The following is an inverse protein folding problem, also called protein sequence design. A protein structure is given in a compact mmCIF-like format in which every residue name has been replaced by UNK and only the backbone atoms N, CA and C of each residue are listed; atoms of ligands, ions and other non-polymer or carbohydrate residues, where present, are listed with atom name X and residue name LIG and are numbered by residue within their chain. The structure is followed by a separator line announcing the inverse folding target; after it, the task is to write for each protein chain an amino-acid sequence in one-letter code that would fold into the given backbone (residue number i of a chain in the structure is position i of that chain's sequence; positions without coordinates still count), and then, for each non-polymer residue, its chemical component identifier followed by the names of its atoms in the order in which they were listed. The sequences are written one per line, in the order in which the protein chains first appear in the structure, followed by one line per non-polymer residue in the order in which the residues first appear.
data_IF_740295580407
#
_entry.id   IF_740295580407
#
_cell.length_a   1.000
_cell.length_b   1.000
_cell.length_c   1.000
_cell.angle_alpha   90.00
_cell.angle_beta   90.00
_cell.angle_gamma   90.00
#
_symmetry.space_group_name_H-M   'P 1'
#
loop_
_entity.id
_entity.type
_entity.pdbx_description
1 polymer ?
#
# COMPACT_ATOMS: atom_id res chain seq x y z
N UNK A 1 6.78 -4.65 -2.55
CA UNK A 1 5.76 -2.61 -2.17
C UNK A 1 4.65 -2.57 -2.54
N UNK A 2 3.47 -2.33 -1.64
CA UNK A 2 2.13 -1.96 -1.52
C UNK A 2 2.10 -0.80 -1.98
N UNK A 3 0.76 -0.75 -2.76
CA UNK A 3 -0.33 0.77 -2.87
C UNK A 3 -1.35 0.83 -1.56
N UNK A 4 -2.26 1.98 -2.27
CA UNK A 4 -3.07 2.15 -1.46
C UNK A 4 -3.97 1.30 -1.44
N UNK A 5 -4.53 0.88 -2.87
CA UNK A 5 -5.48 -0.20 -3.27
C UNK A 5 -5.58 -1.65 -2.11
N UNK A 6 -4.26 -1.89 -2.43
CA UNK A 6 -3.74 -2.78 -1.57
C UNK A 6 -5.15 -2.84 0.02
N UNK A 7 -4.19 -1.52 0.45
CA UNK A 7 -4.59 -1.56 2.12
C UNK A 7 -6.62 -0.83 2.33
N UNK A 8 -6.75 -0.61 0.93
CA UNK A 8 -8.44 -0.43 1.14
C UNK A 8 -8.87 -1.42 1.13
N UNK A 9 -8.37 -2.64 0.09
CA UNK A 9 -9.29 -4.05 -0.26
C UNK A 9 -9.06 -4.81 1.13
N UNK A 10 -8.01 -4.88 1.71
CA UNK A 10 -7.51 -5.50 3.04
C UNK A 10 -6.81 -4.86 4.02
N UNK A 11 -7.22 -4.17 5.27
CA UNK A 11 -6.26 -3.28 6.01
C UNK A 11 -5.40 -4.24 6.62
N UNK A 12 -5.09 -5.58 6.64
CA UNK A 12 -4.54 -6.37 7.58
C UNK A 12 -3.00 -6.74 6.39
N UNK A 13 -3.42 -6.18 5.08
CA UNK A 13 -2.21 -6.28 4.04
C UNK A 13 -0.61 -6.93 4.23
N UNK A 14 -0.49 -5.84 4.75
CA UNK A 14 0.78 -5.96 5.51
C UNK A 14 1.19 -6.19 6.00
N UNK A 15 0.37 -7.40 6.98
CA UNK A 15 0.89 -8.68 7.64
C UNK A 15 0.56 -9.65 7.27
N UNK A 16 0.36 -9.97 5.80
CA UNK A 16 0.10 -11.36 4.99
C UNK A 16 1.20 -12.01 4.72
N UNK A 17 2.43 -11.26 4.21
CA UNK A 17 3.02 -11.08 3.28
C UNK A 17 4.43 -12.17 5.00
N UNK A 18 4.81 -13.36 4.26
CA UNK A 18 5.60 -14.15 5.03
C UNK A 18 7.18 -14.15 5.05
N UNK A 19 8.15 -14.16 4.12
CA UNK A 19 9.11 -13.71 3.83
C UNK A 19 9.90 -12.57 3.34
N UNK A 20 8.12 -12.04 3.03
CA UNK A 20 9.14 -10.96 2.00
C UNK A 20 9.27 -9.45 2.70
N UNK A 21 9.94 -8.50 2.46
CA UNK A 21 10.08 -7.04 2.97
C UNK A 21 9.10 -6.23 2.26
N UNK A 22 8.19 -5.85 2.83
CA UNK A 22 6.77 -5.35 2.82
C UNK A 22 7.68 -3.58 2.31
N UNK A 23 7.22 -2.97 1.71
CA UNK A 23 8.07 -1.61 1.91
C UNK A 23 6.17 -0.83 1.37
N UNK A 24 6.07 -0.15 2.20
CA UNK A 24 4.78 1.13 2.15
C UNK A 24 5.28 2.49 1.73
N UNK A 25 5.25 3.31 0.21
CA UNK A 25 5.48 4.63 -0.11
C UNK A 25 5.04 5.42 0.98
N UNK A 26 5.59 6.56 1.24
CA UNK A 26 5.30 7.76 2.10
C UNK A 26 3.48 8.02 1.38
N UNK A 27 3.36 8.18 0.08
CA UNK A 27 2.33 8.81 -0.65
C UNK A 27 0.95 8.06 -0.26
N UNK A 28 1.30 6.43 -0.05
CA UNK A 28 0.17 5.98 0.42
C UNK A 28 -0.19 6.30 1.88
N UNK A 29 0.68 6.68 2.96
CA UNK A 29 -0.29 7.15 4.25
C UNK A 29 -1.06 8.21 3.92
N UNK A 30 -0.55 8.95 2.97
CA UNK A 30 -1.26 10.09 2.75
C UNK A 30 -2.57 10.35 1.90
N UNK A 31 -2.73 8.80 1.07
CA UNK A 31 -3.97 8.41 0.50
C UNK A 31 -4.52 8.07 1.34
N UNK A 32 -4.45 7.14 2.54
CA UNK A 32 -5.10 6.79 3.41
C UNK A 32 -6.08 7.76 4.69
N UNK A 33 -5.16 8.67 4.68
CA UNK A 33 -5.48 9.83 5.22
C UNK A 33 -7.09 10.79 4.77
N UNK A 34 -6.62 10.98 2.87
CA UNK A 34 -7.50 11.89 2.24
C UNK A 34 -8.55 10.58 2.27
N UNK A 35 -8.47 9.39 2.70
CA UNK A 35 -9.80 8.30 2.56
C UNK A 35 -10.44 8.00 3.72
N UNK A 36 -9.81 8.59 4.84
CA UNK A 36 -10.52 8.51 6.04
C UNK A 36 -11.68 8.53 6.21
N UNK A 37 -12.35 9.56 5.54
CA UNK A 37 -13.75 9.69 6.26
C UNK A 37 -14.46 9.59 4.54
N UNK A 38 -14.12 9.07 3.83
CA UNK A 38 -14.87 7.98 2.60
C UNK A 38 -15.97 6.94 3.57
N UNK A 39 -17.49 7.51 2.94
CA UNK A 39 -18.81 6.45 3.45
C UNK A 39 -18.20 5.07 3.02
N UNK A 40 -17.81 4.33 2.00
CA UNK A 40 -17.59 3.40 1.15
C UNK A 40 -16.44 2.47 1.82
N UNK A 41 -14.90 3.07 1.73
CA UNK A 41 -14.09 2.76 2.19
C UNK A 41 -13.02 3.08 3.13
N UNK A 42 -13.78 4.55 3.98
CA UNK A 42 -13.15 5.11 5.10
C UNK A 42 -12.54 3.56 6.43
N UNK A 43 -13.33 3.03 6.72
CA UNK A 43 -13.40 1.74 7.63
C UNK A 43 -12.22 1.18 7.39
N UNK A 44 -11.93 0.62 6.08
CA UNK A 44 -10.94 0.15 5.35
C UNK A 44 -9.11 0.75 5.81
N UNK A 45 -9.28 2.24 5.36
CA UNK A 45 -8.65 3.38 5.72
C UNK A 45 -8.11 3.53 6.97
N UNK A 46 -9.02 4.01 7.70
CA UNK A 46 -9.05 3.96 9.51
C UNK A 46 -8.36 2.71 10.21
N UNK A 47 -8.71 1.49 9.44
CA UNK A 47 -7.77 0.08 10.30
C UNK A 47 -6.46 0.15 9.84
N UNK A 48 -6.24 0.39 8.37
CA UNK A 48 -4.82 0.16 7.87
C UNK A 48 -4.05 1.32 8.57
N UNK A 49 -4.29 2.68 9.07
CA UNK A 49 -4.17 3.64 9.95
C UNK A 49 -3.68 3.27 10.79
N UNK A 50 -4.66 2.94 11.79
CA UNK A 50 -4.52 2.54 12.93
C UNK A 50 -3.40 1.07 13.15
N UNK A 51 -3.15 0.24 12.70
CA UNK A 51 -2.45 -0.66 12.30
C UNK A 51 -0.87 -0.33 12.38
N UNK A 52 -0.56 0.68 11.52
CA UNK A 52 0.84 1.55 11.08
C UNK A 52 1.05 2.69 12.71
N UNK A 53 -0.28 2.75 13.48
CA UNK A 53 0.03 3.63 14.66
C UNK A 53 0.50 2.60 15.54
N UNK A 54 0.24 1.45 15.65
CA UNK A 54 0.17 0.77 16.91
C UNK A 54 1.86 -0.19 16.80
N UNK A 55 1.72 -0.12 15.57
CA UNK A 55 3.55 -0.50 14.92
C UNK A 55 4.37 0.71 15.55
N UNK A 56 3.95 1.81 15.14
CA UNK A 56 5.05 3.12 15.68
C UNK A 56 4.71 3.28 16.92
N UNK A 57 3.76 3.12 17.94
CA UNK A 57 4.13 3.28 18.97
C UNK A 57 4.52 2.18 19.75
N UNK A 58 4.83 0.93 19.13
CA UNK A 58 5.73 -0.10 19.62
C UNK A 58 7.35 0.11 18.95
N UNK A 59 7.34 0.43 17.74
CA UNK A 59 9.35 0.48 17.38
C UNK A 59 9.74 2.15 17.17
N UNK A 60 8.73 2.97 17.78
CA UNK A 60 8.87 4.61 17.71
C UNK A 60 8.74 5.09 16.38
N UNK A 61 9.41 4.87 15.33
CA UNK A 61 9.44 4.91 13.99
C UNK A 61 9.19 3.95 12.79
N UNK A 62 9.19 3.71 11.62
CA UNK A 62 8.55 2.84 10.45
C UNK A 62 9.72 2.71 9.62
N UNK A 63 10.38 4.03 9.41
CA UNK A 63 11.24 3.93 7.78
C UNK A 63 13.02 2.89 8.65
N UNK A 64 12.39 2.52 9.24
CA UNK A 64 13.46 0.87 9.25
C UNK A 64 12.74 -0.20 9.03
N UNK A 65 13.47 -1.64 8.53
CA UNK A 65 12.88 -2.65 8.47
C UNK A 65 12.30 -3.07 10.39
N UNK A 66 10.94 -3.18 10.31
CA UNK A 66 10.32 -3.55 11.52
C UNK A 66 10.03 -5.51 11.27
N UNK A 67 9.91 -5.96 11.69
CA UNK A 67 9.68 -7.48 12.04
C UNK A 67 7.94 -7.76 12.13
N UNK A 68 7.48 -8.38 11.01
CA UNK A 68 6.38 -8.28 10.66
C UNK A 68 5.83 -9.53 10.34
N UNK A 69 4.57 -10.60 11.06
CA UNK A 69 3.96 -11.84 10.37
C UNK A 69 5.60 -13.33 11.44
N UNK A 70 5.30 -13.84 9.50
CA UNK A 70 6.24 -15.08 10.49
C UNK A 70 7.72 -14.46 9.47
N UNK A 71 8.52 -14.04 9.97
CA UNK A 71 9.71 -13.95 9.51
C UNK A 71 9.78 -12.50 8.55
N UNK A 72 8.85 -11.54 7.84
CA UNK A 72 8.64 -10.86 6.92
C UNK A 72 9.34 -8.93 7.88
N UNK A 73 9.34 -8.30 7.09
CA UNK A 73 9.63 -7.08 7.74
C UNK A 73 8.85 -5.93 7.23
N UNK A 74 8.61 -4.77 7.51
CA UNK A 74 7.60 -3.66 7.02
C UNK A 74 8.60 -2.50 7.07
N UNK A 75 8.64 -1.44 6.11
CA UNK A 75 8.89 -0.03 6.20
C UNK A 75 8.20 0.42 5.19
N UNK A 76 7.78 2.28 6.20
CA UNK A 76 7.72 2.87 5.34
C UNK A 76 8.73 3.13 4.53
N UNK A 77 8.51 4.11 3.46
CA UNK A 77 9.59 4.20 2.60
C UNK A 77 9.07 5.72 2.43
N UNK A 78 10.17 6.83 3.33
CA UNK A 78 10.39 8.35 3.03
C UNK A 78 11.33 8.72 2.27
N UNK A 79 12.21 8.05 1.75
CA UNK A 79 13.38 8.47 0.79
C UNK A 79 12.27 8.14 -1.04
N UNK A 80 13.47 7.71 -2.21
CA UNK A 80 13.53 7.27 -3.40
C UNK A 80 12.15 8.30 -4.00
N UNK A 81 11.88 9.17 -4.15
CA UNK A 81 10.93 10.26 -3.98
C UNK A 81 11.55 10.55 -5.93
N UNK A 82 12.59 10.44 -6.39
CA UNK A 82 13.15 10.99 -7.16
C UNK A 82 11.94 10.75 -8.13
N UNK A 83 11.47 11.54 -9.30
CA UNK A 83 10.96 10.50 -10.20
C UNK A 83 11.70 10.90 -11.87
N UNK A 84 12.99 11.23 -11.60
CA UNK A 84 13.82 11.97 -12.43
C UNK A 84 14.20 10.47 -13.37
N UNK A 85 14.08 8.88 -12.24
CA UNK A 85 14.43 7.94 -13.09
C UNK A 85 13.31 7.28 -13.74
N UNK A 86 12.58 8.00 -13.37
CA UNK A 86 10.89 7.50 -14.93
C UNK A 86 11.13 7.89 -15.44
N UNK A 87 10.60 7.72 -17.33
CA UNK A 87 10.15 8.31 -18.38
C UNK A 87 9.56 9.35 -18.25
N UNK A 88 9.79 10.08 -18.74
CA UNK A 88 9.07 11.56 -18.84
C UNK A 88 7.52 11.65 -19.19
N UNK A 89 6.98 10.49 -19.69
CA UNK A 89 5.94 10.29 -19.54
C UNK A 89 4.81 9.77 -18.33
N UNK A 90 5.92 9.54 -16.96
CA UNK A 90 5.32 8.87 -15.90
C UNK A 90 5.94 10.01 -14.95
N UNK A 91 6.78 11.41 -15.24
CA UNK A 91 6.78 12.39 -14.21
C UNK A 91 5.32 13.24 -14.17
N UNK A 92 4.14 12.60 -13.68
CA UNK A 92 3.42 13.48 -13.87
C UNK A 92 3.32 14.02 -12.36
N UNK A 93 3.99 14.14 -11.39
CA UNK A 93 3.81 14.30 -10.25
C UNK A 93 2.35 13.85 -9.31
N UNK A 94 1.87 12.76 -10.15
CA UNK A 94 0.51 12.83 -9.42
C UNK A 94 1.32 11.61 -8.26
N UNK A 95 -0.04 10.53 -7.53
CA UNK A 95 0.45 9.68 -6.55
C UNK A 95 1.04 8.38 -6.83
N UNK A 96 0.47 8.17 -8.28
CA UNK A 96 1.11 6.90 -9.26
C UNK A 96 2.21 6.80 -9.66
N UNK A 97 2.83 8.31 -9.92
CA UNK A 97 4.44 8.81 -10.48
C UNK A 97 5.18 8.45 -8.87
N UNK A 98 4.62 8.50 -8.25
CA UNK A 98 5.11 8.76 -6.81
C UNK A 98 5.64 7.48 -6.23
N UNK A 99 4.41 6.41 -6.34
CA UNK A 99 4.75 5.35 -6.15
C UNK A 99 5.48 4.65 -6.99
N UNK A 100 5.55 4.36 -8.21
CA UNK A 100 6.42 4.23 -9.54
C UNK A 100 7.76 4.94 -8.95
N UNK A 101 7.83 5.83 -8.93
CA UNK A 101 9.63 6.47 -8.53
C UNK A 101 10.13 5.34 -7.36
N UNK A 102 9.53 5.17 -6.45
CA UNK A 102 9.97 4.41 -5.53
C UNK A 102 10.13 3.28 -5.54
N UNK A 103 9.32 2.39 -6.54
CA UNK A 103 9.72 1.31 -6.95
C UNK A 103 10.39 1.10 -7.89
N UNK A 104 11.19 2.05 -8.81
CA UNK A 104 11.62 2.10 -9.72
C UNK A 104 13.38 2.48 -9.26
N UNK A 105 13.75 3.12 -8.37
CA UNK A 105 14.77 3.52 -7.31
C UNK A 105 15.21 2.44 -6.86
N UNK A 106 13.95 1.51 -6.04
CA UNK A 106 14.77 0.58 -5.54
C UNK A 106 14.58 -0.74 -5.83
N UNK A 107 14.70 -0.91 -7.16
CA UNK A 107 14.95 -1.76 -8.75
C UNK A 107 16.27 -1.57 -8.77
N UNK A 108 16.73 0.23 -8.99
CA UNK A 108 17.99 0.57 -9.50
C UNK A 108 18.73 0.01 -8.57
N UNK A 109 19.17 -0.17 -7.37
CA UNK A 109 19.60 -0.42 -5.82
C UNK A 109 19.84 -1.67 -6.22
N UNK A 110 19.15 -2.79 -7.12
CA UNK A 110 19.54 -4.05 -6.86
C UNK A 110 18.54 -4.81 -6.31
N UNK A 111 17.58 -3.90 -5.47
CA UNK A 111 16.62 -5.24 -4.71
C UNK A 111 15.22 -5.69 -5.86
N UNK A 112 14.91 -7.12 -5.94
CA UNK A 112 14.05 -7.71 -6.46
C UNK A 112 12.87 -7.04 -5.82
N UNK A 113 12.44 -5.98 -6.60
CA UNK A 113 11.15 -5.07 -6.32
C UNK A 113 9.41 -5.93 -7.62
N UNK A 114 8.81 -6.05 -6.58
CA UNK A 114 7.58 -6.46 -7.16
C UNK A 114 6.40 -5.29 -6.47
N UNK A 115 5.71 -4.63 -7.22
CA UNK A 115 4.43 -3.95 -6.76
C UNK A 115 3.12 -4.22 -7.07
N UNK A 116 2.52 -4.50 -5.82
CA UNK A 116 1.29 -4.98 -5.79
C UNK A 116 0.10 -4.03 -5.50
N UNK A 117 -0.28 -4.30 -6.24
CA UNK A 117 -2.02 -3.38 -6.35
C UNK A 117 -2.98 -4.00 -6.70
N UNK A 118 -4.53 -4.01 -6.12
CA UNK A 118 -5.36 -4.07 -6.73
C UNK A 118 -6.08 -3.12 -7.88
N UNK A 119 -5.47 -2.00 -8.81
CA UNK A 119 -5.56 -1.54 -9.62
C UNK A 119 -5.01 -1.93 -11.11
N UNK A 120 -5.58 -2.11 -11.56
CA UNK A 120 -5.14 -3.04 -13.59
C UNK A 120 -4.24 -1.60 -13.80
N UNK A 121 -4.67 -0.16 -14.02
CA UNK A 121 -3.98 0.94 -14.84
C UNK A 121 -3.03 0.55 -14.26
N UNK A 122 -2.54 1.05 -12.67
CA UNK A 122 -0.81 0.38 -11.91
C UNK A 122 -0.11 -0.45 -11.96
N UNK A 123 -0.51 -1.39 -11.87
CA UNK A 123 -0.13 -2.88 -12.54
C UNK A 123 0.13 -2.75 -14.13
N UNK A 124 -0.46 -2.53 -14.92
CA UNK A 124 0.09 -1.94 -16.52
C UNK A 124 0.99 -0.67 -16.61
N UNK A 125 1.24 0.36 -15.93
CA UNK A 125 1.84 1.27 -15.84
C UNK A 125 3.62 0.54 -15.29
N UNK A 126 3.50 -0.25 -14.02
CA UNK A 126 4.88 -0.84 -13.39
C UNK A 126 5.26 -2.09 -14.24
N UNK A 127 4.53 -2.85 -15.47
CA UNK A 127 5.19 -3.83 -16.25
C UNK A 127 5.72 -3.10 -17.38
N UNK A 128 5.26 -1.72 -17.43
CA UNK A 128 5.59 -1.27 -19.01
C UNK A 128 6.99 -0.76 -18.73
N UNK A 129 7.11 -0.63 -17.53
CA UNK A 129 8.75 0.22 -17.24
C UNK A 129 9.49 -0.85 -16.71
N UNK A 130 9.26 -2.14 -17.32
CA UNK A 130 10.16 -3.78 -17.15
C UNK A 130 9.99 -4.45 -15.46
N UNK A 131 9.21 -3.50 -14.88
CA UNK A 131 8.72 -4.00 -13.46
C UNK A 131 8.25 -5.18 -13.26
N UNK A 132 8.30 -5.91 -11.98
CA UNK A 132 7.37 -6.93 -11.76
C UNK A 132 5.64 -6.75 -10.97
N UNK A 133 4.66 -6.57 -11.41
CA UNK A 133 3.63 -6.16 -10.73
C UNK A 133 2.32 -7.29 -10.63
N UNK A 134 1.94 -7.26 -9.47
CA UNK A 134 1.59 -8.39 -8.95
C UNK A 134 -0.43 -7.98 -8.47
N UNK A 135 -1.07 -8.98 -8.82
CA UNK A 135 -2.59 -8.21 -8.19
C UNK A 135 -2.66 -8.86 -6.65
N UNK A 136 -3.04 -8.32 -6.11
CA UNK A 136 -3.12 -8.71 -4.32
C UNK A 136 -4.29 -9.51 -4.53
N UNK A 137 -3.83 -11.04 -3.93
CA UNK A 137 -5.16 -12.26 -3.88
C UNK A 137 -4.90 -12.84 -2.61
N UNK A 138 -6.12 -12.12 -1.91
CA UNK A 138 -5.92 -13.21 -0.50
C UNK A 138 -7.35 -13.89 -0.80
N UNK A 139 -6.96 -15.02 -0.51
CA UNK A 139 -8.20 -16.06 -0.77
C UNK A 139 -9.29 -15.98 0.82
N UNK A 140 -9.76 -14.84 0.86
CA UNK A 140 -9.94 -14.42 2.53
C UNK A 140 -12.12 -14.57 2.04
N UNK A 141 -11.97 -16.48 2.68
CA UNK A 141 -13.33 -16.42 2.69
C UNK A 141 -13.57 -15.66 3.92
N UNK A 142 -14.60 -14.38 3.98
CA UNK A 142 -14.51 -13.37 4.70
C UNK A 142 -16.52 -13.81 5.37
N UNK A 143 -16.12 -14.18 5.57
CA UNK A 143 -17.82 -13.69 7.19
C UNK A 143 -16.93 -12.46 7.93
N UNK A 144 -17.16 -11.31 6.69
CA UNK A 144 -17.16 -10.41 7.34
C UNK A 144 -18.53 -9.66 8.09
N UNK A 145 -18.44 -10.00 9.40
CA UNK A 145 -19.16 -9.19 9.97
C UNK A 145 -19.72 -8.05 9.58
N UNK A 146 -19.55 -7.67 8.84
CA UNK A 146 -20.13 -6.51 7.84
C UNK A 146 -21.67 -7.36 7.16
N UNK A 147 -22.73 -6.78 7.92
CA UNK A 147 -23.94 -6.78 7.39
C UNK A 147 -24.62 -6.15 6.45
N UNK A 148 -23.84 -4.83 6.20
CA UNK A 148 -24.07 -3.91 4.85
C UNK A 148 -24.95 -3.06 5.77
N UNK A 149 -25.05 -1.70 4.59
CA UNK A 149 -25.81 -0.57 5.40
C UNK A 149 -26.98 -1.00 5.38
N UNK A 150 -27.81 -0.76 6.36
CA UNK A 150 -29.00 -0.55 6.67
C UNK A 150 -30.01 1.01 6.43
N UNK A 151 -30.92 1.10 6.04
CA UNK A 151 -31.26 2.54 5.80
C UNK A 151 -32.31 2.45 6.80
N UNK A 152 -32.53 3.47 7.86
CA UNK A 152 -33.55 3.57 8.60
C UNK A 152 -34.67 4.47 8.52
N UNK A 153 -35.71 4.22 8.17
CA UNK A 153 -36.77 5.01 7.82
C UNK A 153 -37.48 5.20 9.44
N UNK A 154 -37.01 6.76 9.84
CA UNK A 154 -37.69 7.53 11.08
C UNK A 154 -38.98 7.55 10.40
N UNK A 155 -40.33 7.28 10.93
CA UNK A 155 -41.70 8.01 10.98
C UNK A 155 -42.19 8.09 11.76
#
# INVERSE_FOLDING_TARGET
MLDTSVLLSDPKAMFRFKEQSVVIPIIVINELEKKRHDPEIGYFARQALRSLDDLRQEHERLDFPIEVGEGGTLRVELNHIDQSVLPVGFQLGDNDSRILAVAMNLSNEGNNVTVVSQDLPLRVKVASLGMYAEEYRNNMAVDSGWTGQADLKIT
#
